data_IF_733105264715
#
_entry.id   IF_733105264715
#
_cell.length_a   1.000
_cell.length_b   1.000
_cell.length_c   1.000
_cell.angle_alpha   90.00
_cell.angle_beta   90.00
_cell.angle_gamma   90.00
#
_symmetry.space_group_name_H-M   'P 1'
#
loop_
_entity.id
_entity.type
_entity.pdbx_description
1 polymer ?
#
# COMPACT_ATOMS: atom_id res chain seq x y z
N UNK A 1 72.45 -62.27 11.88
CA UNK A 1 71.37 -61.86 10.78
C UNK A 1 70.24 -61.01 11.28
N UNK A 2 69.15 -61.02 11.50
CA UNK A 2 68.37 -59.92 12.08
C UNK A 2 68.86 -58.50 11.71
N UNK A 3 69.72 -58.11 12.74
CA UNK A 3 70.09 -56.42 12.83
C UNK A 3 70.78 -56.27 11.64
N UNK A 4 71.73 -57.00 10.79
CA UNK A 4 72.35 -56.83 9.66
C UNK A 4 71.72 -56.76 8.53
N UNK A 5 70.42 -57.33 7.96
CA UNK A 5 69.57 -56.96 7.61
C UNK A 5 68.87 -55.48 7.43
N UNK A 6 68.66 -55.55 9.03
CA UNK A 6 68.08 -53.95 8.93
C UNK A 6 69.25 -52.99 8.79
N UNK A 7 70.35 -53.18 9.43
CA UNK A 7 71.30 -52.32 8.87
C UNK A 7 71.60 -51.56 7.37
N UNK A 8 71.35 -52.59 6.68
CA UNK A 8 71.71 -52.94 5.05
C UNK A 8 70.08 -52.36 4.81
N UNK A 9 69.10 -52.60 5.01
CA UNK A 9 67.96 -51.63 4.83
C UNK A 9 67.65 -50.05 5.17
N UNK A 10 68.47 -50.01 6.17
CA UNK A 10 68.83 -48.57 6.54
C UNK A 10 69.95 -48.03 6.06
N UNK A 11 70.84 -48.33 5.49
CA UNK A 11 71.60 -47.98 4.61
C UNK A 11 71.43 -47.44 3.00
N UNK A 12 70.25 -48.79 2.19
CA UNK A 12 69.59 -48.42 1.29
C UNK A 12 68.75 -47.17 1.48
N UNK A 13 68.03 -46.98 2.44
CA UNK A 13 67.40 -46.19 2.28
C UNK A 13 67.92 -44.74 2.60
N UNK A 14 68.95 -44.67 3.06
CA UNK A 14 69.59 -43.79 2.99
C UNK A 14 70.41 -43.49 1.90
N UNK A 15 70.96 -44.27 1.37
CA UNK A 15 71.53 -43.86 0.02
C UNK A 15 70.42 -43.11 -1.10
N UNK A 16 69.31 -43.80 -0.92
CA UNK A 16 68.10 -43.29 -1.66
C UNK A 16 67.76 -41.81 -1.68
N UNK A 17 67.78 -41.43 -0.08
CA UNK A 17 67.16 -39.95 0.20
C UNK A 17 68.66 -39.42 -0.37
N UNK A 18 69.81 -39.51 0.17
CA UNK A 18 71.00 -38.89 -0.36
C UNK A 18 70.46 -38.86 -2.13
N UNK A 19 70.47 -39.84 -2.24
CA UNK A 19 70.41 -39.64 -3.90
C UNK A 19 69.49 -38.61 -4.57
N UNK A 20 68.10 -38.43 -3.87
CA UNK A 20 66.98 -37.46 -4.39
C UNK A 20 67.55 -36.71 -3.62
N UNK A 21 68.21 -35.92 -2.65
CA UNK A 21 68.74 -34.88 -2.48
C UNK A 21 69.47 -34.28 -3.32
N UNK A 22 70.61 -35.04 -4.36
CA UNK A 22 71.54 -34.97 -5.09
C UNK A 22 70.56 -33.88 -6.23
N UNK A 23 69.54 -34.88 -6.78
CA UNK A 23 68.91 -35.09 -7.97
C UNK A 23 67.97 -33.90 -7.91
N UNK A 24 67.91 -32.88 -9.50
CA UNK A 24 66.76 -32.54 -9.47
C UNK A 24 65.55 -32.08 -8.66
N UNK A 25 65.26 -31.05 -8.24
CA UNK A 25 63.71 -30.52 -7.41
C UNK A 25 63.11 -31.41 -8.56
N UNK A 26 61.73 -31.53 -8.04
CA UNK A 26 60.57 -31.78 -9.52
C UNK A 26 60.04 -30.46 -9.66
N UNK A 27 59.55 -30.32 -10.77
CA UNK A 27 58.77 -29.16 -11.17
C UNK A 27 57.92 -27.80 -10.35
N UNK A 28 57.19 -28.52 -9.45
CA UNK A 28 55.88 -28.18 -8.83
C UNK A 28 56.96 -27.40 -7.51
N UNK A 29 57.99 -28.15 -7.12
CA UNK A 29 59.09 -27.81 -5.77
C UNK A 29 59.59 -26.22 -6.69
N UNK A 30 60.10 -25.64 -7.82
CA UNK A 30 60.89 -25.06 -7.54
C UNK A 30 60.00 -23.42 -8.07
N UNK A 31 60.27 -22.39 -7.75
CA UNK A 31 59.66 -21.24 -7.62
C UNK A 31 59.49 -21.03 -9.71
N UNK A 32 58.54 -20.01 -9.45
CA UNK A 32 58.98 -19.22 -11.25
C UNK A 32 58.91 -20.10 -12.34
N UNK A 33 58.15 -21.39 -12.63
CA UNK A 33 57.90 -22.69 -13.45
C UNK A 33 57.44 -22.13 -14.83
N UNK A 34 57.69 -22.49 -15.95
CA UNK A 34 57.55 -22.15 -17.33
C UNK A 34 56.99 -22.91 -17.86
N UNK A 35 55.63 -22.81 -18.52
CA UNK A 35 55.44 -23.78 -19.35
C UNK A 35 55.99 -25.25 -19.62
N UNK A 36 56.98 -24.65 -20.50
CA UNK A 36 58.08 -25.10 -21.21
C UNK A 36 59.12 -26.28 -20.08
N UNK A 37 59.10 -25.63 -18.93
CA UNK A 37 59.90 -26.88 -18.02
C UNK A 37 58.91 -27.87 -17.28
N UNK A 38 57.99 -28.07 -17.50
CA UNK A 38 57.17 -28.78 -17.31
C UNK A 38 56.24 -29.71 -18.21
N UNK A 39 55.95 -30.97 -17.99
CA UNK A 39 55.89 -31.91 -19.25
C UNK A 39 54.06 -31.54 -19.82
N UNK A 40 53.78 -31.85 -20.64
CA UNK A 40 52.26 -31.45 -21.14
C UNK A 40 51.37 -31.89 -20.10
N UNK A 41 50.01 -31.15 -19.75
CA UNK A 41 48.94 -31.29 -18.94
C UNK A 41 49.37 -31.74 -17.37
N UNK A 42 50.75 -31.89 -16.88
CA UNK A 42 51.37 -31.81 -15.90
C UNK A 42 50.57 -30.89 -14.60
N UNK A 43 49.99 -30.06 -14.66
CA UNK A 43 49.14 -29.09 -14.09
C UNK A 43 47.53 -29.54 -13.56
N UNK A 44 47.37 -30.99 -14.46
CA UNK A 44 45.90 -31.31 -13.83
C UNK A 44 46.23 -32.33 -13.15
N UNK A 45 47.30 -33.04 -13.00
CA UNK A 45 47.91 -33.97 -11.71
C UNK A 45 47.90 -33.37 -10.36
N UNK A 46 48.31 -32.59 -10.09
CA UNK A 46 49.15 -31.57 -9.03
C UNK A 46 47.63 -30.55 -8.09
N UNK A 47 47.49 -30.80 -7.70
CA UNK A 47 46.72 -29.98 -6.70
C UNK A 47 47.05 -28.40 -6.11
N UNK A 48 46.77 -27.31 -7.09
CA UNK A 48 47.72 -26.12 -6.58
C UNK A 48 46.04 -25.50 -6.19
N UNK A 49 46.31 -24.82 -4.87
CA UNK A 49 45.73 -23.63 -4.45
C UNK A 49 45.88 -22.54 -4.90
N UNK A 50 44.68 -21.90 -6.00
CA UNK A 50 45.02 -20.51 -6.31
C UNK A 50 43.89 -19.68 -6.01
N UNK A 51 44.05 -18.43 -5.81
CA UNK A 51 43.26 -17.08 -5.45
C UNK A 51 42.41 -16.90 -6.62
N UNK A 52 40.92 -17.32 -6.48
CA UNK A 52 40.41 -16.49 -8.12
C UNK A 52 39.50 -15.37 -7.30
N UNK A 53 40.09 -14.34 -8.64
CA UNK A 53 39.21 -12.92 -8.84
C UNK A 53 37.79 -12.97 -8.68
N UNK A 54 37.15 -13.74 -9.27
CA UNK A 54 36.02 -13.87 -9.78
C UNK A 54 34.72 -13.99 -8.26
N UNK A 55 33.76 -13.62 -8.29
CA UNK A 55 32.72 -14.12 -7.76
C UNK A 55 31.83 -15.11 -8.18
N UNK A 56 32.06 -16.57 -7.61
CA UNK A 56 31.18 -17.40 -8.01
C UNK A 56 30.21 -17.04 -7.96
N UNK A 57 29.10 -17.42 -9.12
CA UNK A 57 28.24 -17.58 -9.40
C UNK A 57 27.32 -19.00 -8.97
N UNK A 58 27.09 -19.01 -7.86
CA UNK A 58 26.02 -20.50 -7.88
C UNK A 58 24.99 -20.90 -8.73
N UNK A 59 24.79 -22.15 -9.07
CA UNK A 59 24.19 -22.89 -10.17
C UNK A 59 22.71 -22.39 -10.52
N UNK A 60 21.94 -22.70 -10.54
CA UNK A 60 19.93 -22.45 -10.01
C UNK A 60 19.91 -23.32 -9.22
N UNK A 61 19.35 -22.56 -8.21
CA UNK A 61 18.66 -23.60 -6.64
C UNK A 61 17.69 -24.52 -7.13
N UNK A 62 17.60 -25.36 -6.11
CA UNK A 62 16.37 -26.19 -6.26
C UNK A 62 14.85 -25.62 -6.45
N UNK A 63 14.09 -26.23 -7.53
CA UNK A 63 13.35 -25.76 -7.86
C UNK A 63 11.69 -25.76 -6.79
N UNK A 64 12.15 -26.98 -5.70
CA UNK A 64 11.36 -27.24 -4.57
C UNK A 64 11.32 -26.02 -3.47
N UNK A 65 12.62 -25.54 -3.36
CA UNK A 65 12.92 -24.69 -2.53
C UNK A 65 12.13 -23.35 -2.45
N UNK A 66 11.88 -23.10 -3.90
CA UNK A 66 11.86 -21.63 -4.45
C UNK A 66 9.89 -21.75 -4.46
N UNK A 67 9.58 -23.16 -4.76
CA UNK A 67 7.63 -23.83 -4.69
C UNK A 67 7.39 -23.30 -3.20
N UNK A 68 8.16 -24.03 -2.33
CA UNK A 68 7.58 -23.95 -0.99
C UNK A 68 8.31 -22.49 -0.32
N UNK A 69 8.71 -21.67 -1.27
CA UNK A 69 8.75 -20.33 -0.59
C UNK A 69 7.80 -19.81 -0.91
N UNK A 70 7.31 -19.66 -2.30
CA UNK A 70 6.02 -18.99 -3.01
C UNK A 70 5.08 -19.57 -2.45
N UNK A 71 5.02 -20.72 -1.93
CA UNK A 71 3.40 -21.26 -0.97
C UNK A 71 3.42 -20.76 -0.44
N UNK A 72 4.29 -20.66 0.97
CA UNK A 72 4.52 -20.00 2.09
C UNK A 72 3.84 -18.39 2.08
N UNK A 73 4.49 -17.17 0.75
CA UNK A 73 4.70 -16.70 0.19
C UNK A 73 2.47 -16.24 0.24
N UNK A 74 2.30 -16.72 -0.60
CA UNK A 74 0.82 -17.15 -0.72
C UNK A 74 0.02 -17.28 0.12
N UNK A 75 0.18 -18.55 1.33
CA UNK A 75 -0.30 -18.58 2.36
C UNK A 75 -0.52 -17.63 3.46
N UNK A 76 0.75 -17.06 3.31
CA UNK A 76 0.93 -15.72 4.27
C UNK A 76 0.06 -14.10 3.84
N UNK A 77 -0.18 -14.17 2.55
CA UNK A 77 -0.36 -12.85 1.79
C UNK A 77 0.72 -11.73 1.75
N UNK A 78 1.63 -12.21 1.77
CA UNK A 78 2.68 -11.41 2.01
C UNK A 78 3.25 -10.67 0.49
N UNK A 79 2.54 -10.50 -0.11
CA UNK A 79 2.66 -9.52 -1.59
C UNK A 79 3.42 -8.33 -1.57
N UNK A 80 4.45 -8.27 -2.14
CA UNK A 80 5.18 -6.26 -2.17
C UNK A 80 4.73 -5.74 -3.53
N UNK A 81 3.75 -5.76 -3.64
CA UNK A 81 3.12 -5.28 -4.88
C UNK A 81 2.71 -3.48 -4.77
N UNK A 82 3.21 -3.28 -5.54
CA UNK A 82 2.81 -1.49 -5.31
C UNK A 82 1.48 -1.03 -4.95
N UNK A 83 0.95 -0.46 -3.88
CA UNK A 83 -0.51 -0.19 -3.55
C UNK A 83 -0.53 1.53 -4.35
N UNK A 84 -2.05 1.31 -4.98
CA UNK A 84 -2.56 2.85 -5.45
C UNK A 84 -2.73 4.16 -4.48
N UNK A 85 -2.17 5.01 -4.99
CA UNK A 85 -2.08 6.02 -3.94
C UNK A 85 -3.13 6.85 -4.35
N UNK A 86 -4.16 6.30 -3.10
CA UNK A 86 -5.49 7.34 -2.87
C UNK A 86 -4.93 8.38 -2.28
N UNK A 87 -6.12 9.96 -2.96
CA UNK A 87 -5.81 10.57 -2.56
C UNK A 87 -6.62 10.79 -1.44
N UNK A 88 -5.97 11.18 0.31
CA UNK A 88 -6.90 11.60 1.40
C UNK A 88 -7.98 12.10 1.02
N UNK A 89 -8.95 11.49 1.11
CA UNK A 89 -10.46 12.52 1.23
C UNK A 89 -9.93 13.17 2.38
N UNK A 90 -10.38 13.99 2.72
CA UNK A 90 -10.67 15.25 3.87
C UNK A 90 -11.32 14.79 4.52
N UNK A 91 -11.67 13.39 5.74
CA UNK A 91 -12.64 13.45 6.55
C UNK A 91 -13.82 14.44 6.86
N UNK A 92 -14.55 14.97 6.46
CA UNK A 92 -15.48 15.88 6.84
C UNK A 92 -15.76 14.97 7.68
N UNK A 93 -15.76 15.07 8.91
CA UNK A 93 -16.14 14.32 9.96
C UNK A 93 -17.45 15.82 10.56
N UNK A 94 -18.26 14.74 9.80
CA UNK A 94 -19.98 14.67 10.11
C UNK A 94 -19.85 14.75 12.05
N UNK A 95 -20.18 16.38 12.33
CA UNK A 95 -20.43 16.12 14.23
C UNK A 95 -21.31 14.83 14.11
N UNK A 96 -20.77 13.59 15.10
CA UNK A 96 -21.39 13.15 15.81
C UNK A 96 -22.18 13.92 16.19
N UNK A 97 -23.43 14.15 16.48
CA UNK A 97 -24.46 14.70 17.39
C UNK A 97 -24.02 13.98 18.59
N UNK A 98 -23.31 14.77 19.78
CA UNK A 98 -23.07 14.23 21.03
C UNK A 98 -24.37 14.43 21.88
N UNK A 99 -24.91 13.20 21.88
CA UNK A 99 -26.04 12.73 22.95
C UNK A 99 -26.11 13.57 24.14
N UNK A 100 -26.16 14.82 24.38
CA UNK A 100 -25.83 15.80 25.79
C UNK A 100 -27.25 15.12 26.60
N UNK A 101 -26.20 14.13 27.59
CA UNK A 101 -27.10 13.36 28.71
C UNK A 101 -27.89 14.59 29.45
N UNK A 102 -27.84 15.97 29.31
CA UNK A 102 -27.80 16.67 30.07
C UNK A 102 -29.35 17.31 29.96
N UNK A 103 -30.45 17.19 30.92
CA UNK A 103 -31.99 17.38 31.05
C UNK A 103 -31.69 19.48 30.54
N UNK A 104 -32.13 19.64 29.14
CA UNK A 104 -32.55 21.07 29.00
C UNK A 104 -33.74 21.08 29.12
N UNK A 105 -34.15 21.77 29.13
CA UNK A 105 -35.61 22.78 29.29
C UNK A 105 -36.37 22.92 27.38
N UNK A 106 -37.39 22.48 27.04
CA UNK A 106 -38.04 22.71 25.97
C UNK A 106 -37.62 24.17 25.11
N UNK A 107 -37.82 25.41 26.39
CA UNK A 107 -37.45 26.75 25.79
C UNK A 107 -36.06 27.00 25.46
N UNK A 108 -35.20 26.35 26.29
CA UNK A 108 -33.76 26.83 25.59
C UNK A 108 -33.23 25.83 24.59
N UNK A 109 -33.83 24.53 24.43
CA UNK A 109 -33.88 23.79 23.41
C UNK A 109 -34.37 24.60 22.12
N UNK A 110 -35.46 25.56 22.07
CA UNK A 110 -35.43 25.78 21.12
C UNK A 110 -34.54 27.65 20.70
N UNK A 111 -34.62 28.22 21.98
CA UNK A 111 -33.28 29.55 21.77
C UNK A 111 -32.24 28.98 21.09
N UNK A 112 -31.70 27.59 21.98
CA UNK A 112 -30.34 26.90 21.26
C UNK A 112 -30.54 26.38 19.54
N UNK A 113 -31.83 25.92 19.48
CA UNK A 113 -32.25 25.34 17.87
C UNK A 113 -32.43 26.98 16.78
N UNK A 114 -32.85 27.92 17.25
CA UNK A 114 -33.14 29.24 16.80
C UNK A 114 -31.44 29.88 16.44
N UNK A 115 -30.71 29.86 17.49
CA UNK A 115 -29.49 30.87 17.87
C UNK A 115 -28.31 30.02 16.77
N UNK A 116 -28.72 28.79 16.51
CA UNK A 116 -27.78 27.84 15.75
C UNK A 116 -28.16 27.68 14.78
N UNK A 117 -29.41 27.91 14.19
CA UNK A 117 -29.80 28.51 13.10
C UNK A 117 -29.41 29.49 12.23
N UNK A 118 -29.18 30.64 13.22
CA UNK A 118 -28.79 32.19 12.80
C UNK A 118 -27.67 31.83 12.75
N UNK A 119 -26.66 30.76 13.61
CA UNK A 119 -25.25 31.00 13.44
C UNK A 119 -25.16 30.35 12.03
N UNK A 120 -25.60 29.01 11.98
CA UNK A 120 -25.31 28.31 10.65
C UNK A 120 -25.51 29.24 8.89
N UNK A 121 -26.51 30.32 9.60
CA UNK A 121 -26.20 31.02 8.29
C UNK A 121 -25.49 32.26 8.27
N UNK A 122 -24.41 32.56 8.91
CA UNK A 122 -23.19 33.06 8.96
C UNK A 122 -22.16 32.11 8.60
N UNK A 123 -21.16 32.29 7.35
CA UNK A 123 -19.95 31.61 7.26
C UNK A 123 -18.74 31.29 8.84
N UNK A 124 -18.80 30.68 9.16
CA UNK A 124 -18.09 30.22 10.48
C UNK A 124 -17.21 30.03 10.18
N UNK A 125 -16.16 30.91 8.84
CA UNK A 125 -14.99 30.87 8.91
C UNK A 125 -14.21 32.15 9.33
N UNK A 126 -13.06 31.46 9.83
CA UNK A 126 -11.87 32.44 10.62
C UNK A 126 -12.09 33.67 9.55
N UNK A 127 -12.62 35.00 10.19
CA UNK A 127 -12.43 36.45 9.72
C UNK A 127 -10.63 35.96 8.48
N UNK A 128 -9.93 35.88 9.04
CA UNK A 128 -8.03 36.04 9.24
C UNK A 128 -8.16 35.43 7.67
N UNK A 129 -8.61 34.17 7.81
CA UNK A 129 -8.68 33.31 6.75
C UNK A 129 -9.17 33.46 5.53
N UNK A 130 -10.43 34.03 5.09
CA UNK A 130 -10.89 34.42 4.46
C UNK A 130 -10.32 36.19 3.84
N UNK A 131 -9.57 36.77 4.60
CA UNK A 131 -8.86 37.89 4.06
C UNK A 131 -7.33 37.65 3.71
N UNK A 132 -7.10 36.13 4.24
CA UNK A 132 -5.53 35.73 3.17
C UNK A 132 -5.74 35.16 2.42
N UNK A 133 -7.15 34.12 2.19
CA UNK A 133 -7.68 34.11 1.18
C UNK A 133 -8.26 35.13 -0.65
N UNK A 134 -8.36 36.02 -0.12
CA UNK A 134 -8.63 37.19 -1.02
C UNK A 134 -7.15 37.38 -1.33
N UNK A 135 -6.21 38.13 -0.16
CA UNK A 135 -4.91 38.18 -0.49
C UNK A 135 -4.22 37.63 -1.90
N UNK A 136 -4.50 36.07 -1.43
CA UNK A 136 -3.87 34.78 -2.46
C UNK A 136 -4.25 34.95 -3.65
N UNK A 137 -5.32 34.82 -3.44
CA UNK A 137 -6.21 34.68 -4.93
C UNK A 137 -5.81 35.76 -5.77
N UNK A 138 -6.28 37.40 -5.13
CA UNK A 138 -5.18 38.41 -5.93
C UNK A 138 -4.04 38.77 -6.65
N UNK A 139 -3.28 38.21 -5.33
CA UNK A 139 -1.60 37.87 -5.90
C UNK A 139 -1.40 37.00 -7.12
N UNK A 140 -2.41 36.02 -6.82
CA UNK A 140 -1.69 35.19 -8.29
C UNK A 140 -2.75 35.29 -9.52
N UNK A 141 -3.52 36.45 -8.79
CA UNK A 141 -4.04 36.58 -10.67
C UNK A 141 -3.23 38.11 -11.20
N UNK A 142 -2.54 38.17 -10.46
CA UNK A 142 -1.39 39.65 -10.78
C UNK A 142 -0.32 38.68 -11.33
N UNK A 143 0.34 37.46 -10.82
CA UNK A 143 1.53 36.35 -11.70
C UNK A 143 1.22 36.23 -12.58
N UNK A 144 -0.48 35.95 -12.56
CA UNK A 144 -0.65 35.29 -13.59
C UNK A 144 -0.88 35.89 -15.28
N UNK A 145 -1.27 37.26 -14.48
CA UNK A 145 -1.14 38.15 -15.76
C UNK A 145 0.15 38.66 -16.23
N UNK A 146 1.31 38.58 -15.31
CA UNK A 146 2.36 38.86 -15.84
C UNK A 146 3.34 38.03 -16.27
N UNK A 147 2.64 36.81 -16.55
CA UNK A 147 3.11 35.49 -17.32
C UNK A 147 2.84 35.15 -18.57
N UNK A 148 2.19 36.14 -18.72
CA UNK A 148 1.02 36.06 -20.15
C UNK A 148 0.10 34.73 -19.95
N UNK A 149 -0.29 34.72 -18.66
CA UNK A 149 -1.58 32.91 -18.88
C UNK A 149 -1.13 31.94 -19.02
N UNK A 150 0.57 32.18 -18.98
CA UNK A 150 1.45 30.41 -19.49
C UNK A 150 1.27 30.37 -17.88
N UNK A 151 0.70 29.13 -17.12
CA UNK A 151 0.82 29.16 -15.91
C UNK A 151 0.87 27.77 -15.40
N UNK A 152 0.87 27.15 -15.06
CA UNK A 152 0.00 25.66 -14.47
C UNK A 152 -1.82 25.90 -13.67
N UNK A 153 -2.44 25.55 -14.34
CA UNK A 153 -3.84 25.62 -13.95
C UNK A 153 -4.00 25.45 -12.96
N UNK A 154 -4.42 25.94 -11.47
CA UNK A 154 -4.80 25.89 -10.42
C UNK A 154 -5.28 24.46 -10.08
N UNK A 155 -4.88 22.86 -9.47
CA UNK A 155 -5.48 22.49 -8.64
C UNK A 155 -6.76 22.43 -8.30
N UNK A 156 -8.14 21.30 -9.65
CA UNK A 156 -9.12 21.16 -8.84
C UNK A 156 -9.58 21.31 -7.45
N UNK A 157 -10.18 21.60 -6.62
CA UNK A 157 -10.78 21.47 -5.29
C UNK A 157 -12.27 20.84 -5.41
N UNK A 158 -12.46 20.24 -4.88
CA UNK A 158 -13.66 19.22 -4.47
C UNK A 158 -14.85 20.63 -4.10
N UNK A 159 -15.51 21.23 -4.64
CA UNK A 159 -16.47 21.91 -4.65
C UNK A 159 -17.78 21.30 -4.51
N UNK A 160 -19.20 22.04 -3.64
CA UNK A 160 -20.52 21.38 -4.35
C UNK A 160 -20.76 22.84 -4.33
N UNK A 161 -22.21 22.76 -6.13
CA UNK A 161 -23.22 23.94 -6.46
C UNK A 161 -24.26 23.35 -6.36
N UNK A 162 -25.04 24.11 -4.80
CA UNK A 162 -26.37 23.61 -4.35
C UNK A 162 -27.47 24.54 -5.59
N UNK A 163 -27.66 23.62 -6.65
CA UNK A 163 -28.64 24.10 -7.48
C UNK A 163 -30.16 24.36 -6.69
N UNK A 164 -30.89 24.89 -7.03
CA UNK A 164 -32.19 24.64 -7.08
C UNK A 164 -33.21 24.71 -8.12
N UNK A 165 -34.43 24.14 -7.88
CA UNK A 165 -35.09 23.85 -9.42
C UNK A 165 -35.48 24.94 -9.62
N UNK A 166 -35.11 25.17 -10.80
CA UNK A 166 -36.05 26.50 -11.34
C UNK A 166 -35.48 26.35 -12.88
N UNK A 167 -36.88 27.21 -13.86
CA UNK A 167 -36.48 27.41 -15.13
C UNK A 167 -35.03 27.45 -15.93
N UNK A 168 -34.27 26.87 -16.83
CA UNK A 168 -32.72 27.07 -17.03
C UNK A 168 -32.67 28.86 -17.87
N UNK A 169 -34.24 29.50 -18.54
CA UNK A 169 -34.13 31.00 -18.14
C UNK A 169 -34.03 31.73 -17.66
N UNK A 170 -34.00 31.44 -16.18
CA UNK A 170 -33.31 32.24 -15.23
C UNK A 170 -31.98 32.20 -15.16
N UNK A 171 -31.17 31.29 -15.55
CA UNK A 171 -29.58 31.58 -15.70
C UNK A 171 -29.24 32.11 -17.11
N UNK A 172 -30.40 32.66 -18.27
CA UNK A 172 -30.03 33.01 -19.42
C UNK A 172 -29.73 34.57 -19.53
N UNK A 173 -28.69 35.04 -20.23
CA UNK A 173 -28.97 36.44 -20.14
C UNK A 173 -30.02 37.10 -20.82
N UNK A 174 -30.23 38.51 -19.86
CA UNK A 174 -31.59 39.17 -20.20
C UNK A 174 -31.82 39.79 -21.92
N UNK A 175 -32.10 38.70 -22.18
CA UNK A 175 -32.30 39.05 -24.19
C UNK A 175 -33.77 38.84 -24.20
N UNK A 176 -34.13 39.61 -25.26
CA UNK A 176 -35.72 39.33 -26.18
C UNK A 176 -36.37 38.26 -26.35
N UNK A 177 -34.90 37.41 -26.42
CA UNK A 177 -36.05 35.66 -27.08
C UNK A 177 -35.00 34.91 -25.63
N UNK A 178 -35.63 33.68 -25.78
CA UNK A 178 -35.79 33.38 -24.55
C UNK A 178 -35.10 31.95 -25.16
N UNK A 179 -34.25 30.68 -25.13
CA UNK A 179 -33.50 29.88 -26.34
C UNK A 179 -33.96 28.72 -25.20
N UNK A 180 -34.08 28.02 -23.74
CA UNK A 180 -34.04 27.15 -23.00
C UNK A 180 -35.54 27.04 -22.53
N UNK A 181 -36.42 25.97 -22.43
CA UNK A 181 -37.75 25.96 -22.28
C UNK A 181 -37.82 24.67 -20.94
N UNK A 182 -36.50 24.09 -21.04
CA UNK A 182 -36.65 23.32 -19.83
C UNK A 182 -35.89 23.81 -18.44
N UNK A 183 -36.39 22.90 -17.48
CA UNK A 183 -35.74 22.95 -16.22
C UNK A 183 -34.34 22.63 -16.09
N UNK A 184 -33.47 23.24 -14.92
CA UNK A 184 -32.26 23.14 -14.68
C UNK A 184 -31.88 21.83 -13.83
N UNK A 185 -33.13 21.23 -13.68
CA UNK A 185 -32.46 19.56 -12.72
C UNK A 185 -33.03 18.56 -13.63
N UNK A 186 -32.61 17.50 -13.71
CA UNK A 186 -32.62 16.70 -14.78
C UNK A 186 -33.98 15.79 -13.76
N UNK A 187 -34.85 15.13 -14.55
CA UNK A 187 -36.31 14.16 -14.17
C UNK A 187 -35.71 13.34 -13.06
N UNK A 188 -34.31 12.63 -13.19
CA UNK A 188 -33.71 11.54 -12.48
C UNK A 188 -32.86 12.39 -11.15
N UNK A 189 -32.87 13.58 -11.02
CA UNK A 189 -32.54 14.25 -9.92
C UNK A 189 -33.29 14.96 -9.29
N UNK A 190 -34.73 15.12 -9.55
CA UNK A 190 -36.18 15.30 -9.39
C UNK A 190 -36.80 13.97 -8.55
N UNK A 191 -36.34 12.62 -9.15
CA UNK A 191 -37.07 11.16 -8.34
C UNK A 191 -35.81 10.42 -9.17
N UNK A 192 -35.04 10.06 -8.30
CA UNK A 192 -34.10 9.15 -8.11
C UNK A 192 -34.58 8.11 -9.19
N UNK A 193 -34.05 7.25 -10.30
CA UNK A 193 -34.58 6.33 -10.83
C UNK A 193 -34.59 4.98 -9.69
N UNK A 194 -36.30 4.62 -9.40
CA UNK A 194 -36.93 3.64 -9.06
C UNK A 194 -36.03 1.97 -9.57
N UNK A 195 -35.26 1.60 -9.24
CA UNK A 195 -34.29 0.78 -9.56
C UNK A 195 -35.04 -0.60 -10.24
N UNK A 196 -35.65 -1.31 -9.33
CA UNK A 196 -36.93 -3.00 -9.46
C UNK A 196 -37.54 -2.44 -9.49
N UNK A 197 -38.62 -2.52 -10.64
CA UNK A 197 -40.41 -2.14 -10.15
C UNK A 197 -40.59 -2.80 -9.19
N UNK A 198 -41.31 -1.35 -8.10
CA UNK A 198 -41.64 -2.24 -6.99
C UNK A 198 -43.09 -3.40 -7.23
N UNK A 199 -42.60 -4.35 -7.12
CA UNK A 199 -43.36 -5.76 -6.89
C UNK A 199 -44.12 -6.03 -5.94
N UNK A 200 -45.61 -6.27 -5.59
CA UNK A 200 -46.32 -6.24 -4.02
C UNK A 200 -45.68 -7.83 -3.32
N UNK A 201 -46.02 -7.90 -2.23
CA UNK A 201 -45.53 -9.24 -1.42
C UNK A 201 -46.41 -10.52 -2.45
N UNK A 202 -47.46 -10.46 -2.96
CA UNK A 202 -48.41 -11.46 -3.38
C UNK A 202 -47.67 -11.83 -4.69
N UNK A 203 -47.07 -10.69 -5.03
CA UNK A 203 -46.50 -10.94 -6.97
C UNK A 203 -45.87 -11.42 -6.82
N UNK A 204 -44.83 -12.07 -5.59
CA UNK A 204 -43.05 -12.18 -5.49
C UNK A 204 -43.19 -13.76 -5.54
N UNK A 205 -42.62 -14.67 -6.53
CA UNK A 205 -42.10 -15.98 -6.70
C UNK A 205 -41.11 -16.10 -5.75
N UNK A 206 -40.86 -17.73 -5.80
CA UNK A 206 -39.98 -18.19 -5.14
C UNK A 206 -38.66 -17.51 -5.79
N UNK A 207 -38.38 -18.21 -7.04
CA UNK A 207 -37.57 -17.65 -7.67
C UNK A 207 -37.26 -16.12 -7.47
N UNK A 208 -37.78 -15.06 -7.65
CA UNK A 208 -37.71 -13.94 -7.62
C UNK A 208 -36.91 -13.07 -5.73
N UNK A 209 -37.30 -14.23 -5.06
CA UNK A 209 -36.72 -14.25 -3.62
C UNK A 209 -35.32 -15.00 -3.50
N UNK A 210 -35.12 -15.23 -4.30
CA UNK A 210 -33.86 -16.63 -4.13
C UNK A 210 -32.85 -15.42 -5.12
N UNK A 211 -32.95 -14.91 -6.11
CA UNK A 211 -32.66 -13.68 -7.16
C UNK A 211 -32.13 -12.85 -6.12
N UNK A 212 -33.07 -12.00 -5.59
CA UNK A 212 -33.02 -11.29 -4.42
C UNK A 212 -32.42 -11.26 -3.77
N UNK A 213 -32.22 -12.89 -2.75
CA UNK A 213 -30.78 -13.02 -1.61
C UNK A 213 -29.84 -12.95 -2.29
N UNK A 214 -29.46 -13.59 -3.51
CA UNK A 214 -28.27 -13.65 -3.80
C UNK A 214 -27.64 -12.57 -4.69
N UNK A 215 -28.50 -11.36 -4.62
CA UNK A 215 -28.35 -10.05 -5.60
C UNK A 215 -27.64 -9.41 -4.05
N UNK A 216 -28.34 -9.32 -2.86
CA UNK A 216 -28.14 -8.79 -1.26
C UNK A 216 -27.00 -9.42 -0.83
N UNK A 217 -26.38 -10.46 -1.12
CA UNK A 217 -25.74 -11.22 -0.93
C UNK A 217 -24.04 -10.85 -1.61
N UNK A 218 -24.39 -10.40 -3.22
CA UNK A 218 -23.31 -9.65 -3.65
C UNK A 218 -22.97 -8.32 -3.36
N UNK A 219 -24.02 -7.75 -2.82
CA UNK A 219 -23.93 -6.41 -2.66
C UNK A 219 -22.93 -6.20 -1.29
N UNK A 220 -23.53 -7.02 -0.71
CA UNK A 220 -22.73 -7.09 0.84
C UNK A 220 -21.05 -7.34 1.18
N UNK A 221 -21.21 -8.87 0.21
CA UNK A 221 -19.67 -8.66 -0.06
C UNK A 221 -19.08 -8.21 -1.09
N UNK A 222 -19.65 -7.33 -1.57
CA UNK A 222 -18.94 -6.18 -2.22
C UNK A 222 -18.31 -5.24 -1.30
N UNK A 223 -19.39 -4.61 -0.65
CA UNK A 223 -19.50 -4.02 1.15
C UNK A 223 -18.42 -3.90 1.53
N UNK A 224 -18.12 -5.26 2.29
CA UNK A 224 -17.62 -5.99 3.11
C UNK A 224 -16.11 -6.15 2.63
N UNK A 225 -15.95 -6.07 1.33
CA UNK A 225 -14.36 -6.36 0.71
C UNK A 225 -13.88 -4.68 0.54
N UNK A 226 -14.59 -3.67 0.54
CA UNK A 226 -14.45 -2.10 0.08
C UNK A 226 -14.24 -1.55 1.82
N UNK A 227 -14.92 -2.14 2.72
CA UNK A 227 -14.59 -1.85 4.20
C UNK A 227 -13.05 -2.22 4.86
N UNK A 228 -13.09 -3.45 4.29
CA UNK A 228 -11.67 -4.02 4.72
C UNK A 228 -10.58 -3.78 3.81
N UNK A 229 -10.56 -3.59 2.47
CA UNK A 229 -9.97 -2.43 1.62
C UNK A 229 -9.38 -0.83 2.33
N UNK A 230 -10.41 -0.40 2.79
CA UNK A 230 -10.24 1.10 3.35
C UNK A 230 -9.91 0.42 4.79
N UNK A 231 -10.03 -0.44 5.88
CA UNK A 231 -9.20 -1.02 6.93
C UNK A 231 -7.72 -1.57 6.93
N UNK A 232 -7.32 -0.98 5.47
CA UNK A 232 -5.97 -1.28 5.96
C UNK A 232 -5.42 -0.31 6.77
N UNK A 233 -5.80 -0.68 8.07
CA UNK A 233 -4.81 -0.29 9.53
C UNK A 233 -3.42 -0.29 8.54
N UNK A 234 -2.39 1.12 9.04
CA UNK A 234 -1.17 1.14 8.92
C UNK A 234 -0.85 -0.06 9.96
N UNK A 235 0.65 -0.77 9.46
CA UNK A 235 1.37 -1.50 10.33
C UNK A 235 1.04 -1.48 11.79
N UNK A 236 1.07 -0.28 12.19
CA UNK A 236 1.44 0.67 13.43
C UNK A 236 -0.21 0.67 14.04
N UNK A 237 -1.02 0.73 13.80
CA UNK A 237 -2.56 0.54 14.17
C UNK A 237 -2.99 -0.75 14.50
N UNK A 238 -2.41 -1.73 13.74
CA UNK A 238 -2.06 -3.28 13.51
C UNK A 238 -1.42 -3.65 15.26
N UNK A 239 -0.07 -3.25 15.30
CA UNK A 239 0.40 -3.74 16.06
C UNK A 239 -0.02 -2.84 17.79
N UNK A 240 -0.77 -1.59 17.20
CA UNK A 240 -1.14 -1.03 18.78
C UNK A 240 -2.28 -1.67 19.21
N UNK A 241 -3.63 -2.41 18.62
CA UNK A 241 -4.59 -3.04 18.52
C UNK A 241 -3.89 -4.16 19.48
N UNK A 242 -3.23 -5.32 18.46
CA UNK A 242 -2.46 -6.33 19.50
C UNK A 242 -1.74 -6.12 20.38
N UNK A 243 -1.35 -4.99 21.25
CA UNK A 243 -0.73 -4.51 22.20
C UNK A 243 -1.66 -4.49 23.30
N UNK A 244 -3.07 -3.41 22.93
CA UNK A 244 -4.31 -3.49 23.65
C UNK A 244 -4.54 -5.05 24.02
N UNK A 245 -5.27 -5.65 23.18
CA UNK A 245 -5.59 -6.84 23.25
C UNK A 245 -4.53 -8.02 24.26
N UNK A 246 -3.36 -7.93 24.01
CA UNK A 246 -2.29 -8.51 25.12
C UNK A 246 -2.45 -8.19 26.82
N UNK A 247 -2.37 -6.37 26.31
CA UNK A 247 -3.03 -5.53 28.11
C UNK A 247 -4.11 -6.59 28.71
N UNK A 248 -5.34 -6.37 27.59
CA UNK A 248 -6.31 -7.06 28.54
C UNK A 248 -6.77 -8.03 28.63
N UNK A 249 -5.55 -9.21 28.32
CA UNK A 249 -5.46 -10.34 29.01
C UNK A 249 -4.63 -10.67 29.80
N UNK A 250 -4.06 -9.38 30.63
CA UNK A 250 -3.15 -9.86 31.61
C UNK A 250 -4.03 -9.93 32.65
N UNK A 251 -4.05 -10.87 33.71
CA UNK A 251 -4.45 -10.94 34.99
C UNK A 251 -4.19 -9.36 35.98
N UNK A 252 -5.47 -9.21 36.38
CA UNK A 252 -5.70 -8.02 37.10
C UNK A 252 -6.13 -6.81 35.95
N UNK A 253 -6.29 -6.57 34.46
CA UNK A 253 -6.50 -5.49 33.55
C UNK A 253 -7.32 -5.37 33.79
N UNK A 254 -7.74 -3.55 34.51
CA UNK A 254 -9.47 -2.91 33.82
C UNK A 254 -9.64 -2.68 32.80
N UNK A 255 -9.02 -3.50 31.50
CA UNK A 255 -9.46 -3.30 29.97
C UNK A 255 -10.42 -3.90 29.37
N UNK A 256 -11.68 -3.70 29.35
CA UNK A 256 -12.56 -4.52 28.92
C UNK A 256 -12.52 -4.67 27.15
N UNK A 257 -12.68 -5.59 26.52
CA UNK A 257 -12.79 -5.38 24.95
C UNK A 257 -14.44 -5.89 24.54
N UNK A 258 -15.02 -4.72 24.28
CA UNK A 258 -16.37 -4.80 23.91
C UNK A 258 -16.33 -5.88 22.38
N UNK A 259 -17.20 -7.31 22.74
CA UNK A 259 -16.95 -7.71 20.79
C UNK A 259 -17.93 -7.59 19.92
#
# INVERSE_FOLDING_TARGET
MQFEKFMTKLDKEMDSIEEKMISSKPWYLRGEVSGKDRSENALLEEHFEVQRHAIYKPGPFDENIIADFLKKGIREQSFDNPTLKVKPKDHVTTPKDFINTNKTSLVEEYENLYTKAKALEKPQEDPEKEVLRNEIVGLFDNLDALSNMHFVPRRRVDGYNILTNKQAMALEEAGPTALAESDLLAPEEVLGPRGEPLKGATEVTSTDRRRHRKKLMRVRAAKRKMRAAMAIKTKGQRVAMARVVKMAHKPGSNIKIAR
#
